data_IF_670669787342
#
_entry.id   IF_670669787342
#
_cell.length_a   1.000
_cell.length_b   1.000
_cell.length_c   1.000
_cell.angle_alpha   90.00
_cell.angle_beta   90.00
_cell.angle_gamma   90.00
#
_symmetry.space_group_name_H-M   'P 1'
#
loop_
_entity.id
_entity.type
_entity.pdbx_description
1 polymer ?
#
# COMPACT_ATOMS: atom_id res chain seq x y z
N UNK A 1 -16.59 19.13 -5.78
CA UNK A 1 -15.82 17.96 -6.37
C UNK A 1 -16.01 17.18 -5.81
N UNK A 2 -16.71 15.75 -6.79
CA UNK A 2 -16.14 14.47 -6.35
C UNK A 2 -14.95 14.24 -5.82
N UNK A 3 -14.80 13.55 -4.25
CA UNK A 3 -14.36 13.07 -3.59
C UNK A 3 -13.30 11.84 -4.66
N UNK A 4 -14.05 10.96 -5.56
CA UNK A 4 -12.80 10.46 -6.04
C UNK A 4 -13.08 10.95 -7.45
N UNK A 5 -12.77 10.11 -8.83
CA UNK A 5 -12.05 10.66 -10.09
C UNK A 5 -13.50 9.38 -11.14
N UNK A 6 -14.56 10.14 -11.43
CA UNK A 6 -15.68 9.11 -11.53
C UNK A 6 -15.57 8.10 -12.95
N UNK A 7 -14.70 8.99 -13.91
CA UNK A 7 -14.76 8.15 -14.88
C UNK A 7 -13.30 7.70 -15.01
N UNK A 8 -12.44 7.51 -14.04
CA UNK A 8 -11.09 6.51 -14.47
C UNK A 8 -11.75 4.64 -13.96
N UNK A 9 -10.68 4.25 -14.44
CA UNK A 9 -11.06 3.16 -14.16
C UNK A 9 -10.10 2.42 -12.52
N UNK A 10 -10.77 1.60 -11.79
CA UNK A 10 -10.25 2.02 -10.17
C UNK A 10 -8.90 1.31 -10.13
N UNK A 11 -8.61 -0.04 -11.22
CA UNK A 11 -7.15 -0.10 -11.75
C UNK A 11 -7.37 0.02 -13.01
N UNK A 12 -6.23 0.03 -13.39
CA UNK A 12 -5.82 0.01 -15.27
C UNK A 12 -4.44 -0.17 -15.45
N UNK A 13 -4.20 -0.37 -16.91
CA UNK A 13 -2.13 -1.14 -16.88
C UNK A 13 -1.51 0.11 -16.38
N UNK A 14 -0.74 -0.05 -16.36
CA UNK A 14 0.48 0.81 -16.85
C UNK A 14 0.95 1.86 -18.22
N UNK A 15 0.51 2.78 -18.01
CA UNK A 15 1.34 3.30 -19.64
C UNK A 15 2.76 2.92 -19.87
N UNK A 16 3.26 2.48 -20.75
CA UNK A 16 4.28 1.68 -21.14
C UNK A 16 5.55 3.23 -21.10
N UNK A 17 5.00 4.02 -21.37
CA UNK A 17 5.97 6.05 -21.57
C UNK A 17 5.24 6.67 -20.90
N UNK A 18 5.65 7.08 -20.00
CA UNK A 18 5.57 7.85 -19.09
C UNK A 18 6.79 9.08 -19.11
N UNK A 19 7.19 9.43 -20.08
CA UNK A 19 8.36 10.94 -20.02
C UNK A 19 7.95 12.06 -19.41
N UNK A 20 7.76 12.36 -17.99
CA UNK A 20 7.79 13.52 -17.47
C UNK A 20 8.74 13.52 -16.17
N UNK A 21 8.95 14.77 -16.38
CA UNK A 21 10.26 15.07 -15.25
C UNK A 21 9.90 14.92 -14.11
N UNK A 22 8.68 15.03 -13.48
CA UNK A 22 7.72 14.92 -12.52
C UNK A 22 8.28 12.99 -12.03
N UNK A 23 7.94 12.24 -12.95
CA UNK A 23 8.01 10.90 -12.92
C UNK A 23 9.63 10.30 -12.58
N UNK A 24 10.47 11.38 -13.51
CA UNK A 24 11.95 10.38 -13.30
C UNK A 24 12.27 11.07 -12.34
N UNK A 25 11.74 11.94 -11.63
CA UNK A 25 11.51 12.14 -9.91
C UNK A 25 12.00 11.40 -8.63
N UNK A 26 10.58 10.36 -9.12
CA UNK A 26 10.23 9.20 -8.48
C UNK A 26 11.25 7.89 -8.42
N UNK A 27 12.90 8.10 -9.41
CA UNK A 27 13.22 6.84 -9.44
C UNK A 27 13.34 5.76 -9.97
N UNK A 28 12.17 5.83 -11.12
CA UNK A 28 11.46 4.39 -11.41
C UNK A 28 12.82 3.48 -12.03
N UNK A 29 12.41 2.00 -11.54
CA UNK A 29 13.15 1.74 -12.42
C UNK A 29 12.37 0.93 -13.43
N UNK A 30 13.16 0.50 -14.16
CA UNK A 30 13.21 0.33 -15.90
C UNK A 30 13.52 -1.18 -15.87
N UNK A 31 13.12 -1.68 -16.22
CA UNK A 31 13.27 -2.90 -17.29
C UNK A 31 12.77 -3.51 -18.11
N UNK A 32 13.11 -4.06 -18.96
CA UNK A 32 11.72 -4.75 -20.39
C UNK A 32 11.71 -6.16 -19.83
N UNK A 33 10.65 -6.30 -19.68
CA UNK A 33 9.98 -7.68 -18.91
C UNK A 33 10.01 -8.63 -20.18
N UNK A 34 10.14 -9.83 -20.10
CA UNK A 34 10.43 -10.88 -21.30
C UNK A 34 8.91 -11.17 -21.81
N UNK A 35 8.87 -11.05 -23.43
CA UNK A 35 7.29 -10.73 -24.18
C UNK A 35 6.36 -11.84 -23.54
N UNK A 36 7.06 -13.04 -22.90
CA UNK A 36 5.87 -14.21 -21.87
C UNK A 36 5.32 -13.96 -20.65
N UNK A 37 6.04 -12.86 -20.25
CA UNK A 37 5.57 -12.51 -18.74
C UNK A 37 4.50 -10.85 -18.66
N UNK A 38 3.44 -10.66 -18.25
CA UNK A 38 2.83 -9.82 -18.65
C UNK A 38 3.04 -8.51 -17.49
N UNK A 39 4.41 -8.07 -16.88
CA UNK A 39 4.94 -7.34 -16.22
C UNK A 39 4.62 -6.07 -17.20
N UNK A 40 4.01 -4.36 -16.16
CA UNK A 40 4.39 -3.32 -16.74
C UNK A 40 6.43 -2.72 -17.03
N UNK A 41 7.06 -3.17 -16.33
CA UNK A 41 8.33 -2.61 -16.88
C UNK A 41 8.86 -2.05 -16.44
N UNK A 42 8.09 -0.92 -15.84
CA UNK A 42 8.09 0.26 -15.28
C UNK A 42 7.29 0.40 -13.68
N UNK A 43 8.60 0.44 -12.98
CA UNK A 43 8.17 0.38 -11.19
C UNK A 43 8.68 1.81 -10.49
N UNK A 44 7.75 2.82 -10.08
CA UNK A 44 8.03 4.68 -9.68
C UNK A 44 8.39 3.33 -7.98
N UNK A 45 9.11 4.67 -6.97
CA UNK A 45 9.56 4.55 -5.66
C UNK A 45 8.24 3.27 -5.12
N UNK A 46 6.91 3.70 -4.89
CA UNK A 46 5.52 3.16 -4.27
C UNK A 46 5.58 2.05 -4.85
N UNK A 47 5.74 1.51 -6.05
CA UNK A 47 5.39 0.08 -6.44
C UNK A 47 7.02 -0.84 -6.23
N UNK A 48 7.84 0.08 -5.86
CA UNK A 48 9.14 -0.72 -5.53
C UNK A 48 9.46 -1.10 -3.85
N UNK A 49 8.13 -0.08 -3.34
CA UNK A 49 8.54 -0.38 -2.17
C UNK A 49 6.32 -1.66 -1.94
N UNK A 50 5.84 -1.35 -2.77
CA UNK A 50 4.43 -2.48 -2.68
C UNK A 50 5.34 -3.80 -3.01
N UNK A 51 5.67 -4.08 -4.31
CA UNK A 51 7.23 -5.73 -4.32
C UNK A 51 7.83 -5.46 -3.17
N UNK A 52 8.88 -5.12 -2.46
CA UNK A 52 9.40 -5.45 -1.40
C UNK A 52 8.36 -6.15 0.01
N UNK A 53 7.75 -5.05 0.39
CA UNK A 53 6.57 -5.35 1.45
C UNK A 53 5.87 -6.83 0.81
N UNK A 54 4.72 -6.74 -0.08
CA UNK A 54 4.39 -7.97 -1.15
C UNK A 54 5.20 -9.32 -0.58
N UNK A 55 6.74 -8.92 -1.12
CA UNK A 55 7.27 -10.50 -0.95
C UNK A 55 7.87 -10.89 0.73
N UNK A 56 8.07 -9.52 1.59
CA UNK A 56 8.33 -9.64 2.70
C UNK A 56 7.18 -10.31 3.67
N UNK A 57 5.61 -9.60 3.34
CA UNK A 57 4.92 -10.77 3.46
C UNK A 57 4.29 -11.98 3.49
N UNK A 58 4.86 -12.29 2.12
CA UNK A 58 4.69 -13.38 1.13
C UNK A 58 5.62 -14.39 2.37
N UNK A 59 7.14 -14.03 2.51
CA UNK A 59 8.15 -14.92 2.75
C UNK A 59 7.64 -15.37 4.57
N UNK A 60 7.25 -14.13 5.04
CA UNK A 60 7.30 -14.10 6.65
C UNK A 60 5.79 -15.22 6.93
N UNK A 61 4.85 -15.01 6.13
CA UNK A 61 3.99 -16.13 6.74
C UNK A 61 3.96 -17.26 5.58
N UNK A 62 4.68 -17.49 4.37
CA UNK A 62 5.08 -18.77 4.21
C UNK A 62 5.77 -19.70 5.25
N UNK A 63 7.10 -18.91 5.42
CA UNK A 63 7.89 -19.61 6.65
C UNK A 63 6.89 -19.56 8.17
N UNK A 64 6.18 -18.85 8.63
CA UNK A 64 5.33 -19.54 9.59
C UNK A 64 4.13 -20.45 9.61
N UNK A 65 3.96 -20.45 8.33
CA UNK A 65 2.76 -21.84 8.11
C UNK A 65 3.41 -22.86 7.67
N UNK A 66 5.00 -23.14 7.41
CA UNK A 66 5.65 -24.58 7.27
C UNK A 66 6.66 -25.03 7.29
N UNK A 67 7.70 -23.50 7.88
CA UNK A 67 8.92 -24.16 8.98
C UNK A 67 8.57 -24.27 10.61
N UNK A 68 9.46 -25.03 10.72
CA UNK A 68 9.14 -25.81 12.18
C UNK A 68 10.15 -24.80 12.84
N UNK A 69 10.79 -23.86 13.02
CA UNK A 69 10.98 -22.88 13.79
C UNK A 69 10.29 -22.42 14.79
N UNK A 70 11.14 -22.33 15.85
CA UNK A 70 10.78 -22.13 17.16
C UNK A 70 10.73 -20.30 17.00
N UNK A 71 8.82 -19.97 17.68
CA UNK A 71 8.27 -19.10 17.24
C UNK A 71 9.31 -18.08 17.91
N UNK A 72 10.32 -17.89 18.77
CA UNK A 72 11.08 -16.97 19.30
C UNK A 72 12.23 -16.51 18.13
N UNK A 73 12.55 -17.70 17.26
CA UNK A 73 13.81 -17.09 16.52
C UNK A 73 13.24 -16.54 15.51
N UNK A 74 11.71 -17.10 15.15
CA UNK A 74 11.03 -16.31 14.21
C UNK A 74 10.47 -14.94 14.06
N UNK A 75 10.20 -14.58 15.58
CA UNK A 75 10.01 -13.23 15.68
C UNK A 75 11.07 -12.04 15.61
N UNK A 76 12.26 -12.71 16.05
CA UNK A 76 13.59 -11.97 16.15
C UNK A 76 13.88 -11.69 14.49
N UNK A 77 14.12 -12.85 13.54
CA UNK A 77 13.82 -12.54 12.18
C UNK A 77 13.22 -11.78 11.15
N UNK A 78 12.06 -11.96 11.80
CA UNK A 78 10.56 -10.90 11.26
C UNK A 78 10.79 -9.52 11.87
N UNK A 79 11.14 -9.21 12.92
CA UNK A 79 11.58 -7.75 13.57
C UNK A 79 12.60 -7.09 12.86
N UNK A 80 13.62 -8.11 12.64
CA UNK A 80 14.53 -7.06 11.72
C UNK A 80 14.33 -7.11 10.53
N UNK A 81 13.86 -8.11 9.66
CA UNK A 81 13.22 -8.27 8.24
C UNK A 81 12.46 -6.79 8.03
N UNK A 82 11.44 -6.89 8.82
CA UNK A 82 10.62 -5.88 8.89
C UNK A 82 11.08 -4.51 9.26
N UNK A 83 12.05 -3.75 10.21
CA UNK A 83 12.69 -2.77 10.50
C UNK A 83 13.18 -2.21 9.31
N UNK A 84 14.33 -3.31 8.62
CA UNK A 84 14.73 -3.31 7.30
C UNK A 84 13.80 -2.91 5.80
N UNK A 85 13.31 -3.45 6.00
CA UNK A 85 11.25 -3.80 5.35
C UNK A 85 11.13 -1.86 5.42
N UNK A 86 10.93 -1.37 6.75
CA UNK A 86 10.56 -0.26 6.96
C UNK A 86 11.56 0.56 6.35
N UNK A 87 13.04 0.33 7.06
CA UNK A 87 13.74 1.89 6.76
C UNK A 87 14.07 2.06 4.95
N UNK A 88 13.94 0.74 3.76
CA UNK A 88 13.97 0.94 2.43
C UNK A 88 12.48 1.48 2.02
N UNK A 89 11.34 1.14 2.62
CA UNK A 89 10.40 2.06 2.40
C UNK A 89 10.63 3.16 2.11
N UNK A 90 10.68 3.78 3.43
CA UNK A 90 11.21 5.81 3.93
C UNK A 90 12.45 6.29 2.75
N UNK A 91 13.07 5.09 2.82
CA UNK A 91 14.15 5.60 1.68
C UNK A 91 13.87 5.97 0.31
N UNK A 92 12.48 5.19 -0.07
CA UNK A 92 12.23 5.30 -1.40
C UNK A 92 11.15 6.00 -1.72
N UNK A 93 10.25 6.22 -0.64
CA UNK A 93 9.18 7.26 -0.60
C UNK A 93 9.09 8.46 -0.04
N UNK A 94 9.88 8.77 0.86
CA UNK A 94 9.78 9.56 1.54
C UNK A 94 10.37 11.24 0.72
N UNK A 95 11.38 11.44 -0.05
CA UNK A 95 10.81 12.11 -1.39
C UNK A 95 9.95 12.95 -2.06
N UNK A 96 9.14 11.49 -2.64
CA UNK A 96 7.79 11.68 -2.95
C UNK A 96 6.80 12.44 -2.10
N UNK A 97 6.73 11.54 -1.00
CA UNK A 97 5.66 12.41 -0.07
C UNK A 97 5.69 13.27 0.64
N UNK A 98 6.66 14.01 0.55
CA UNK A 98 7.58 15.57 1.13
C UNK A 98 6.60 16.32 -0.03
N UNK A 99 6.83 16.02 -1.21
CA UNK A 99 6.16 16.49 -2.69
C UNK A 99 5.04 16.79 -2.85
N UNK A 100 4.11 15.49 -2.48
CA UNK A 100 2.78 15.27 -2.34
C UNK A 100 2.26 15.84 -1.22
N UNK A 101 3.00 16.16 -0.13
CA UNK A 101 2.19 16.56 1.09
C UNK A 101 1.83 15.34 1.98
N UNK A 102 2.16 14.27 1.46
CA UNK A 102 1.82 12.80 2.15
C UNK A 102 2.70 12.28 3.41
N UNK A 103 3.74 12.95 3.52
CA UNK A 103 4.45 12.53 4.49
C UNK A 103 3.82 11.92 5.60
N UNK A 104 3.26 12.30 6.36
CA UNK A 104 2.04 11.93 7.28
C UNK A 104 1.65 10.56 7.18
N UNK A 105 1.04 10.30 6.09
CA UNK A 105 0.86 8.44 5.96
C UNK A 105 1.94 7.81 5.78
N UNK A 106 3.11 8.16 5.53
CA UNK A 106 4.16 7.47 5.45
C UNK A 106 4.77 7.12 6.75
N UNK A 107 4.36 8.06 8.13
CA UNK A 107 4.22 8.05 9.34
C UNK A 107 3.90 7.05 9.72
N UNK A 108 2.22 6.94 9.59
CA UNK A 108 1.22 6.39 9.64
C UNK A 108 1.28 4.92 9.14
N UNK A 109 1.86 4.76 8.15
CA UNK A 109 2.61 3.33 7.76
C UNK A 109 3.45 2.86 8.69
N UNK A 110 4.51 3.65 9.03
CA UNK A 110 6.02 3.12 9.72
C UNK A 110 4.89 3.17 10.86
N UNK A 111 4.35 3.69 11.74
CA UNK A 111 3.69 3.39 12.84
C UNK A 111 2.61 2.28 13.00
N UNK A 112 2.14 1.81 12.03
CA UNK A 112 1.63 0.44 12.03
C UNK A 112 2.37 -0.56 11.87
N UNK A 113 3.60 -0.62 11.08
CA UNK A 113 4.25 -1.80 11.41
C UNK A 113 5.22 -1.69 12.81
N UNK A 114 5.40 -0.52 13.05
CA UNK A 114 6.14 -1.03 14.67
C UNK A 114 5.27 -1.55 15.37
N UNK A 115 3.94 -1.16 15.58
CA UNK A 115 2.90 -1.65 15.93
C UNK A 115 2.48 -3.04 16.30
N UNK A 116 2.36 -3.34 14.78
CA UNK A 116 1.83 -5.37 14.72
C UNK A 116 3.10 -5.76 14.95
N UNK A 117 4.56 -4.87 14.65
CA UNK A 117 5.84 -5.89 15.12
C UNK A 117 5.86 -6.14 16.87
N UNK A 118 5.36 -5.41 17.39
CA UNK A 118 5.74 -5.07 19.25
C UNK A 118 4.74 -5.56 19.69
N UNK A 119 3.35 -5.77 19.18
CA UNK A 119 2.54 -6.74 19.96
C UNK A 119 2.57 -7.73 19.39
N UNK A 120 3.07 -8.37 18.29
CA UNK A 120 3.78 -9.82 18.07
C UNK A 120 4.77 -10.55 18.74
N UNK A 121 5.24 -9.43 19.25
CA UNK A 121 7.06 -9.70 19.82
C UNK A 121 6.04 -9.87 21.49
N UNK A 122 5.68 -9.23 21.98
CA UNK A 122 5.02 -9.25 23.35
C UNK A 122 3.79 -10.36 23.09
N UNK A 123 3.47 -10.92 22.44
CA UNK A 123 2.62 -11.95 22.01
C UNK A 123 3.72 -12.95 22.39
N UNK A 124 4.48 -13.18 21.63
CA UNK A 124 5.49 -14.37 21.37
C UNK A 124 6.14 -14.55 23.07
N UNK A 125 6.41 -12.91 23.56
CA UNK A 125 7.80 -13.30 24.85
C UNK A 125 6.91 -13.34 25.94
N UNK A 126 5.93 -12.83 26.33
CA UNK A 126 4.78 -13.13 27.12
C UNK A 126 3.90 -14.32 27.39
N UNK A 127 3.75 -15.11 25.93
CA UNK A 127 2.69 -16.11 25.88
C UNK A 127 1.45 -15.92 25.86
N UNK A 128 1.17 -14.72 25.00
CA UNK A 128 -0.08 -14.11 25.22
C UNK A 128 -1.04 -14.90 24.10
N UNK A 129 -1.58 -16.14 24.54
CA UNK A 129 -2.22 -17.36 23.98
C UNK A 129 -3.23 -16.54 23.31
N UNK A 130 -4.40 -15.45 23.36
CA UNK A 130 -4.95 -15.47 22.87
C UNK A 130 -4.73 -14.17 21.50
N UNK A 131 -3.68 -13.24 21.82
CA UNK A 131 -2.91 -12.41 20.57
C UNK A 131 -2.33 -13.65 19.72
N UNK A 132 -1.31 -14.48 20.24
CA UNK A 132 -0.85 -15.74 19.35
C UNK A 132 -2.48 -16.17 18.64
N UNK A 133 -3.08 -16.73 18.95
CA UNK A 133 -4.10 -17.28 18.26
C UNK A 133 -4.98 -16.39 17.21
N UNK A 134 -4.41 -15.32 16.90
CA UNK A 134 -5.25 -14.15 16.15
C UNK A 134 -4.31 -13.21 15.62
N UNK A 135 -3.01 -13.80 15.48
CA UNK A 135 -2.04 -12.84 15.13
C UNK A 135 -2.31 -12.58 13.20
N UNK A 136 -2.95 -13.78 12.22
CA UNK A 136 -3.50 -13.59 11.48
C UNK A 136 -4.43 -12.38 10.90
N UNK A 137 -4.95 -12.28 12.51
CA UNK A 137 -6.49 -11.42 12.02
C UNK A 137 -5.55 -9.81 12.38
N UNK A 138 -4.93 -9.71 13.37
CA UNK A 138 -3.86 -8.27 13.69
C UNK A 138 -3.23 -7.90 12.38
N UNK A 139 -2.07 -8.66 11.24
CA UNK A 139 -2.25 -7.99 10.74
C UNK A 139 -2.92 -8.03 9.54
N UNK A 140 -3.79 -8.78 9.35
CA UNK A 140 -4.97 -8.37 8.27
C UNK A 140 -5.51 -6.76 8.72
N UNK A 141 -5.84 -6.75 9.83
CA UNK A 141 -6.77 -5.72 10.69
C UNK A 141 -5.72 -4.30 10.55
N UNK A 142 -4.25 -4.17 10.65
CA UNK A 142 -3.25 -3.50 10.70
C UNK A 142 -3.42 -2.82 9.01
N UNK A 143 -2.93 -3.82 8.06
CA UNK A 143 -3.27 -3.69 6.75
C UNK A 143 -4.68 -3.05 6.53
N UNK A 144 -5.74 -3.56 6.70
CA UNK A 144 -7.17 -2.86 6.62
C UNK A 144 -6.60 -1.48 7.12
N UNK A 145 -6.26 -1.25 8.19
CA UNK A 145 -6.19 0.34 8.59
C UNK A 145 -5.73 1.23 8.11
N UNK A 146 -4.17 0.80 7.29
CA UNK A 146 -3.22 1.38 6.80
C UNK A 146 -3.67 1.90 5.19
N UNK A 147 -4.79 0.90 4.68
CA UNK A 147 -5.23 0.70 3.39
C UNK A 147 -6.32 1.98 3.55
N UNK A 148 -7.45 2.25 4.45
CA UNK A 148 -8.09 2.69 4.68
C UNK A 148 -8.26 4.04 4.83
N UNK A 149 -6.42 4.62 5.68
CA UNK A 149 -6.35 5.82 5.79
C UNK A 149 -5.65 6.63 4.41
N UNK A 150 -4.86 5.23 3.62
CA UNK A 150 -4.32 5.14 2.56
C UNK A 150 -5.71 5.96 1.34
N UNK A 151 -6.66 5.06 1.17
CA UNK A 151 -7.84 5.97 0.44
C UNK A 151 -8.10 7.16 0.50
N UNK A 152 -8.19 7.81 2.22
CA UNK A 152 -8.46 9.38 2.41
C UNK A 152 -7.66 9.73 1.62
N UNK A 153 -6.63 9.45 2.18
CA UNK A 153 -5.02 10.44 1.97
C UNK A 153 -4.94 10.76 0.61
N UNK A 154 -5.02 9.70 -0.11
CA UNK A 154 -5.03 9.87 -1.60
C UNK A 154 -6.47 10.09 -2.56
N UNK A 155 -7.61 9.33 -1.71
CA UNK A 155 -8.50 9.64 -2.55
C UNK A 155 -9.04 8.79 -3.51
N UNK A 156 -8.49 7.37 -3.22
CA UNK A 156 -8.43 5.90 -4.20
C UNK A 156 -9.58 5.25 -3.71
N UNK A 157 -10.61 4.41 -4.72
CA UNK A 157 -11.40 3.36 -4.84
C UNK A 157 -10.41 2.11 -4.55
N UNK A 158 -9.33 1.85 -5.38
CA UNK A 158 -8.42 1.10 -4.86
C UNK A 158 -7.95 0.97 -3.78
N UNK A 159 -7.77 1.76 -2.91
CA UNK A 159 -7.04 1.62 -1.68
C UNK A 159 -8.48 1.04 -0.31
N UNK A 160 -9.74 2.02 -0.83
CA UNK A 160 -10.87 0.95 0.16
C UNK A 160 -11.07 -0.11 -0.63
N UNK A 161 -10.88 -0.28 -1.61
CA UNK A 161 -11.09 -1.90 -2.20
C UNK A 161 -10.68 -2.70 -1.50
N UNK A 162 -9.26 -2.55 -1.21
CA UNK A 162 -8.11 -3.10 -0.53
C UNK A 162 -8.38 -3.52 0.95
N UNK A 163 -8.86 -2.22 1.48
CA UNK A 163 -9.46 -2.46 3.09
C UNK A 163 -10.36 -3.29 3.12
N UNK A 164 -11.80 -3.55 1.98
CA UNK A 164 -12.62 -4.31 2.43
C UNK A 164 -12.42 -5.86 2.11
N UNK A 165 -11.26 -6.16 1.25
CA UNK A 165 -10.52 -7.33 1.38
C UNK A 165 -10.16 -7.66 1.99
N UNK A 166 -9.24 -7.04 3.15
CA UNK A 166 -8.41 -7.23 4.09
C UNK A 166 -9.32 -7.39 4.92
N UNK A 167 -10.17 -6.88 5.42
CA UNK A 167 -11.88 -6.87 6.55
C UNK A 167 -12.61 -8.05 5.59
N UNK A 168 -12.61 -8.61 4.89
CA UNK A 168 -13.28 -9.97 4.65
C UNK A 168 -13.04 -10.57 4.64
N UNK A 169 -11.40 -10.89 4.34
CA UNK A 169 -10.37 -11.90 4.71
C UNK A 169 -10.08 -12.56 6.13
N UNK A 170 -10.51 -11.50 7.21
CA UNK A 170 -10.19 -11.79 8.48
C UNK A 170 -11.56 -12.63 8.89
N UNK A 171 -13.04 -12.21 8.18
CA UNK A 171 -13.92 -13.15 8.27
C UNK A 171 -13.50 -14.70 8.20
N UNK A 172 -12.91 -14.83 6.82
CA UNK A 172 -12.42 -16.02 6.26
C UNK A 172 -11.69 -16.73 7.18
N UNK A 173 -10.92 -16.34 8.09
CA UNK A 173 -9.51 -16.83 8.85
C UNK A 173 -10.55 -18.07 9.33
N UNK A 174 -11.58 -18.14 10.48
CA UNK A 174 -12.05 -19.26 11.13
C UNK A 174 -12.48 -20.27 10.34
N UNK A 175 -12.49 -20.47 8.75
CA UNK A 175 -12.51 -21.65 7.70
C UNK A 175 -11.33 -21.97 7.36
N UNK A 176 -10.38 -21.75 7.47
CA UNK A 176 -8.92 -21.71 7.78
C UNK A 176 -8.15 -22.05 8.35
N UNK A 177 -8.24 -22.36 9.57
CA UNK A 177 -7.55 -22.58 10.63
C UNK A 177 -6.00 -22.86 10.41
N UNK A 178 -6.24 -24.04 10.53
CA UNK A 178 -4.51 -24.83 9.90
C UNK A 178 -3.72 -24.25 8.86
N UNK A 179 -4.48 -23.07 7.85
CA UNK A 179 -3.64 -22.84 6.79
C UNK A 179 -3.71 -21.39 6.86
N UNK A 180 -4.09 -20.38 8.00
CA UNK A 180 -4.07 -19.08 8.30
C UNK A 180 -2.91 -18.18 8.20
N UNK A 181 -1.92 -18.87 7.97
CA UNK A 181 -0.95 -18.15 7.81
C UNK A 181 -0.42 -18.15 6.39
N UNK A 182 -0.37 -19.41 5.71
CA UNK A 182 -0.19 -18.62 4.18
C UNK A 182 -1.45 -18.31 3.65
N UNK A 183 -3.10 -18.28 4.33
CA UNK A 183 -4.25 -17.15 3.31
C UNK A 183 -3.69 -16.05 3.82
N UNK A 184 -3.31 -15.36 4.76
CA UNK A 184 -2.73 -14.15 5.31
C UNK A 184 -1.67 -13.50 4.02
N UNK A 185 -0.94 -14.18 4.03
CA UNK A 185 0.23 -14.06 3.12
C UNK A 185 -0.52 -13.85 2.17
N UNK A 186 -1.10 -14.96 1.38
CA UNK A 186 -1.17 -14.53 0.00
C UNK A 186 -2.55 -13.66 -0.42
N UNK A 187 -3.33 -13.17 0.84
CA UNK A 187 -3.95 -11.93 0.56
C UNK A 187 -3.17 -10.78 0.83
N UNK A 188 -1.91 -10.61 1.58
CA UNK A 188 -1.33 -9.32 1.85
C UNK A 188 -0.29 -8.94 0.39
N UNK A 189 0.55 -10.49 0.08
CA UNK A 189 0.97 -10.35 -1.23
C UNK A 189 0.91 -10.05 -2.10
N UNK A 190 -0.40 -10.75 -2.63
CA UNK A 190 -1.20 -10.32 -3.79
C UNK A 190 -1.90 -9.23 -4.20
N UNK A 191 -2.14 -8.35 -2.84
CA UNK A 191 -3.17 -7.12 -2.94
C UNK A 191 -1.93 -6.01 -3.19
N UNK A 192 -0.83 -6.02 -2.46
CA UNK A 192 0.25 -5.73 -3.11
C UNK A 192 0.92 -5.44 -4.23
N UNK A 193 1.17 -6.85 -4.72
CA UNK A 193 2.16 -7.17 -6.15
C UNK A 193 0.69 -6.52 -6.92
N UNK A 194 -0.33 -6.80 -6.96
CA UNK A 194 -1.47 -5.72 -8.15
C UNK A 194 -1.44 -4.54 -8.42
N UNK A 195 -0.99 -3.97 -6.87
CA UNK A 195 -0.81 -2.69 -7.06
C UNK A 195 0.29 -2.51 -7.72
N UNK A 196 1.69 -3.19 -7.14
CA UNK A 196 2.57 -2.64 -7.95
C UNK A 196 2.55 -3.40 -9.46
N UNK A 197 1.89 -4.00 -9.63
CA UNK A 197 1.82 -3.54 -11.90
C UNK A 197 0.66 -3.01 -12.48
N UNK A 198 -0.95 -2.76 -11.32
CA UNK A 198 -1.49 -1.87 -11.98
C UNK A 198 -0.84 -0.75 -11.89
N UNK A 199 -2.23 1.17 -12.19
CA UNK A 199 -2.06 2.10 -12.05
C UNK A 199 -3.78 2.06 -11.73
N UNK A 200 -4.00 2.99 -10.32
CA UNK A 200 -4.67 2.68 -9.38
C UNK A 200 -5.51 4.24 -9.40
N UNK A 201 -6.69 4.76 -9.15
CA UNK A 201 -7.22 5.80 -9.16
C UNK A 201 -6.76 6.62 -8.31
N UNK A 202 -6.13 7.37 -8.51
CA UNK A 202 -5.73 8.60 -7.10
C UNK A 202 -6.11 9.88 -7.80
N UNK A 203 -6.41 10.68 -6.56
CA UNK A 203 -6.18 12.04 -6.61
C UNK A 203 -5.07 13.10 -5.71
N UNK A 204 -4.22 13.16 -6.23
CA UNK A 204 -2.80 13.31 -5.14
C UNK A 204 -3.34 15.08 -4.57
N UNK A 205 -3.07 15.70 -3.46
CA UNK A 205 -3.22 16.78 -2.84
C UNK A 205 -2.61 17.75 -3.60
N UNK A 206 -1.31 17.97 -4.24
CA UNK A 206 -0.83 19.05 -5.42
C UNK A 206 -1.92 18.84 -6.72
N UNK A 207 -2.51 17.59 -6.68
CA UNK A 207 -3.40 18.12 -8.26
C UNK A 207 -4.63 18.50 -7.58
N UNK A 208 -5.16 17.97 -6.37
CA UNK A 208 -6.27 18.84 -6.17
C UNK A 208 -6.15 19.70 -6.00
N UNK A 209 -5.08 20.74 -5.57
CA UNK A 209 -4.88 22.26 -5.55
C UNK A 209 -4.75 22.66 -6.91
N UNK A 210 -3.89 22.25 -7.79
CA UNK A 210 -3.85 22.74 -9.12
C UNK A 210 -5.66 22.34 -10.06
N UNK A 211 -6.38 21.61 -9.93
CA UNK A 211 -7.67 21.36 -10.16
C UNK A 211 -8.61 22.40 -9.43
N UNK A 212 -8.41 22.61 -8.44
CA UNK A 212 -9.31 24.21 -7.84
C UNK A 212 -8.74 25.53 -8.42
N UNK A 213 -7.44 25.54 -8.47
CA UNK A 213 -6.78 27.27 -8.88
C UNK A 213 -7.43 26.94 -10.54
N UNK A 214 -7.94 26.24 -11.24
CA UNK A 214 -8.01 25.94 -12.66
C UNK A 214 -9.74 26.35 -13.00
N UNK A 215 -10.27 25.80 -11.72
CA UNK A 215 -11.38 25.98 -11.94
C UNK A 215 -12.19 27.13 -11.09
N UNK A 216 -11.54 27.93 -10.50
CA UNK A 216 -11.94 29.46 -9.87
C UNK A 216 -11.06 30.21 -11.06
N UNK A 217 -10.38 29.80 -11.85
CA UNK A 217 -10.13 30.42 -12.80
C UNK A 217 -11.03 31.26 -14.29
N UNK A 218 -11.84 29.66 -13.90
CA UNK A 218 -12.44 29.33 -15.12
C UNK A 218 -13.87 29.79 -14.99
N UNK A 219 -14.23 30.15 -13.60
CA UNK A 219 -15.21 30.03 -12.98
C UNK A 219 -15.65 32.12 -13.21
N UNK A 220 -13.94 32.97 -13.37
CA UNK A 220 -13.91 33.96 -13.07
C UNK A 220 -13.98 34.42 -14.84
N UNK A 221 -13.68 34.06 -15.75
CA UNK A 221 -13.70 34.30 -16.98
C UNK A 221 -15.25 33.82 -17.45
N UNK A 222 -15.51 33.02 -17.02
CA UNK A 222 -17.35 33.07 -17.45
C UNK A 222 -18.18 34.10 -16.77
N UNK A 223 -17.09 34.86 -15.49
CA UNK A 223 -18.47 35.52 -14.86
C UNK A 223 -18.12 37.47 -15.66
N UNK A 224 -16.76 37.53 -15.81
CA UNK A 224 -16.30 38.51 -16.98
C UNK A 224 -17.25 38.64 -18.20
N UNK A 225 -17.28 37.63 -18.66
CA UNK A 225 -17.97 37.49 -20.17
C UNK A 225 -19.60 37.52 -19.91
N UNK A 226 -20.10 37.27 -18.72
CA UNK A 226 -21.21 37.73 -18.50
C UNK A 226 -21.66 39.16 -18.11
N UNK A 227 -21.00 40.09 -17.37
CA UNK A 227 -20.90 41.00 -17.17
C UNK A 227 -20.57 42.06 -17.99
N UNK A 228 -19.90 41.66 -18.95
CA UNK A 228 -19.22 42.37 -20.47
C UNK A 228 -20.47 42.39 -21.38
N UNK A 229 -21.36 41.63 -21.65
CA UNK A 229 -22.60 41.41 -22.74
C UNK A 229 -24.15 42.06 -21.85
#
# INVERSE_FOLDING_TARGET
MPFFKPKQPILQRKPLSVEDDYFNAMRPWRFNPHPWLPLCGVYTCIDQSMVLWGLISGFIFLVAQFCPFSWVNQAIAWSILTIMGTGIMIALTYGWTVVERLSWLLYTWVGLMVFGMVMTDCAIALGWGWLLIHLCSLWLLISAMGYLVTGFAMRSRAFFLATAIHGVAIFFLPYVIGWQFLFTGLVMMSNLLIFAEGHWDMILPNEKVTLLKEKTKNLKIISNFILDN
#
